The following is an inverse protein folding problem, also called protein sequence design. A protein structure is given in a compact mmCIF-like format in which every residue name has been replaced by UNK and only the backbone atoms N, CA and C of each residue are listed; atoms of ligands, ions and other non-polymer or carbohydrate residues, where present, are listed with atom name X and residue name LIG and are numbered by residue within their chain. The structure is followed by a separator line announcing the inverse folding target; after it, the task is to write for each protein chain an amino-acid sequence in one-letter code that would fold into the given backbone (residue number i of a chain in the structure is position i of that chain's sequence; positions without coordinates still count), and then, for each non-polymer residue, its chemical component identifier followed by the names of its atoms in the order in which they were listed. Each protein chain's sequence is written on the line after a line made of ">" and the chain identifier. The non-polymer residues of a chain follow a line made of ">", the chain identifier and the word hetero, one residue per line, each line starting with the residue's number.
data_IF_669719633975
#
_entry.id   IF_669719633975
#
_cell.length_a   1.000
_cell.length_b   1.000
_cell.length_c   1.000
_cell.angle_alpha   90.00
_cell.angle_beta   90.00
_cell.angle_gamma   90.00
#
_symmetry.space_group_name_H-M   'P 1'
#
loop_
_entity.id
_entity.type
_entity.pdbx_description
1 polymer ?
#
# COMPACT_ATOMS: atom_id res chain seq x y z
N UNK A 1 10.96 22.42 -18.22
CA UNK A 1 10.20 21.29 -17.91
C UNK A 1 9.36 22.12 -17.12
N UNK A 2 8.12 21.61 -16.90
CA UNK A 2 7.11 22.92 -16.40
C UNK A 2 6.96 21.93 -15.09
N UNK A 3 7.58 22.23 -13.79
CA UNK A 3 7.35 21.23 -12.47
C UNK A 3 5.48 21.50 -11.80
N UNK A 4 5.47 20.48 -11.85
CA UNK A 4 4.06 20.37 -10.94
C UNK A 4 3.97 20.17 -9.25
N UNK A 5 3.14 20.62 -8.41
CA UNK A 5 2.97 20.05 -7.43
C UNK A 5 1.50 19.59 -6.90
N UNK A 6 2.08 18.74 -5.97
CA UNK A 6 0.69 17.63 -4.98
C UNK A 6 1.05 17.91 -3.46
N UNK A 7 -0.30 18.16 -3.11
CA UNK A 7 -0.22 17.60 -1.55
C UNK A 7 -0.54 16.55 -1.28
N UNK A 8 0.09 15.91 -0.56
CA UNK A 8 -0.60 14.71 0.67
C UNK A 8 -0.49 14.89 1.88
N UNK A 9 -1.79 15.14 2.74
CA UNK A 9 -1.89 15.51 4.35
C UNK A 9 -3.17 14.52 4.49
N UNK A 10 -3.06 14.91 6.23
CA UNK A 10 -4.08 13.78 6.81
C UNK A 10 -5.16 15.23 7.32
N UNK A 11 -6.00 14.69 8.34
CA UNK A 11 -7.44 15.91 8.59
C UNK A 11 -6.30 16.65 9.08
N UNK A 12 -5.63 16.67 10.05
CA UNK A 12 -5.18 17.28 11.09
C UNK A 12 -4.02 16.30 12.07
N UNK A 13 -3.29 17.05 12.71
CA UNK A 13 -2.57 16.40 13.90
C UNK A 13 -3.91 16.03 14.79
N UNK A 14 -4.82 16.68 15.72
CA UNK A 14 -5.74 16.42 16.65
C UNK A 14 -7.01 16.33 16.49
N UNK A 15 -7.02 17.28 15.53
CA UNK A 15 -8.61 17.72 14.91
C UNK A 15 -8.68 17.65 13.45
N UNK A 16 -10.00 16.88 13.08
CA UNK A 16 -9.98 16.69 11.73
C UNK A 16 -11.11 17.59 11.28
N UNK A 17 -11.12 18.95 11.75
CA UNK A 17 -11.45 20.35 11.12
C UNK A 17 -10.11 20.63 10.64
N UNK A 18 -9.13 20.66 11.15
CA UNK A 18 -7.72 21.41 10.72
C UNK A 18 -7.46 21.50 9.31
N UNK A 19 -8.19 20.61 8.49
CA UNK A 19 -8.08 20.20 7.19
C UNK A 19 -9.10 21.12 6.36
N UNK A 20 -10.10 21.54 7.44
CA UNK A 20 -11.34 22.33 6.71
C UNK A 20 -10.71 23.88 6.80
N UNK A 21 -10.45 24.84 7.98
CA UNK A 21 -9.42 26.16 8.13
C UNK A 21 -8.14 25.89 6.96
N UNK A 22 -7.39 24.45 6.51
CA UNK A 22 -6.26 24.75 5.59
C UNK A 22 -7.50 24.82 3.78
N UNK A 23 -7.91 24.57 3.77
CA UNK A 23 -8.86 24.53 2.19
C UNK A 23 -8.45 25.67 1.55
N UNK A 24 -8.87 27.00 2.30
CA UNK A 24 -9.21 28.55 1.79
C UNK A 24 -7.57 28.70 1.24
N UNK A 25 -6.78 28.03 1.87
CA UNK A 25 -5.18 28.04 1.14
C UNK A 25 -4.89 27.25 0.33
N UNK A 26 -5.15 26.11 0.65
CA UNK A 26 -4.57 25.38 -0.23
C UNK A 26 -5.30 25.74 -1.86
N UNK A 27 -6.91 26.00 -1.77
CA UNK A 27 -7.63 26.12 -2.92
C UNK A 27 -6.84 27.04 -3.60
N UNK A 28 -6.34 27.94 -2.78
CA UNK A 28 -5.24 29.36 -4.21
C UNK A 28 -3.88 28.83 -4.67
N UNK A 29 -3.65 27.98 -4.21
CA UNK A 29 -2.25 27.28 -4.72
C UNK A 29 -2.70 26.33 -5.95
N UNK A 30 -1.19 26.70 -7.23
CA UNK A 30 -1.32 25.73 -8.11
C UNK A 30 -1.15 24.51 -8.33
N UNK A 31 -1.69 23.51 -7.52
CA UNK A 31 -1.44 22.36 -7.19
C UNK A 31 -1.97 21.29 -8.50
N UNK A 32 -1.27 20.59 -9.31
CA UNK A 32 -2.07 19.05 -9.65
C UNK A 32 -3.02 18.47 -9.22
N UNK A 33 -2.93 18.13 -7.99
CA UNK A 33 -3.72 17.76 -6.95
C UNK A 33 -3.91 17.31 -5.49
N UNK A 34 -4.87 17.04 -5.04
CA UNK A 34 -4.30 16.90 -3.04
C UNK A 34 -4.99 15.37 -2.66
N UNK A 35 -4.00 14.61 -2.40
CA UNK A 35 -4.27 13.45 -1.79
C UNK A 35 -4.21 13.66 0.13
N UNK A 36 -5.61 13.34 0.53
CA UNK A 36 -6.32 12.88 1.64
C UNK A 36 -6.26 12.15 2.02
N UNK A 37 -5.63 11.32 3.05
CA UNK A 37 -5.50 10.51 4.17
C UNK A 37 -6.57 10.95 5.94
N UNK A 38 -7.63 10.44 5.34
CA UNK A 38 -8.68 10.56 6.43
C UNK A 38 -8.74 10.43 7.91
N UNK A 39 -7.21 10.31 8.31
CA UNK A 39 -7.15 10.20 9.78
C UNK A 39 -6.37 11.12 10.75
N UNK A 40 -6.07 11.61 11.84
CA UNK A 40 -5.44 12.52 12.27
C UNK A 40 -4.35 12.11 12.56
N UNK A 41 -3.03 12.97 12.82
CA UNK A 41 -1.65 12.68 13.25
C UNK A 41 -1.47 11.81 13.64
N UNK A 42 -1.68 12.08 15.04
CA UNK A 42 -1.85 11.53 16.29
C UNK A 42 -1.87 9.82 16.43
N UNK A 43 -3.38 9.99 15.14
CA UNK A 43 -3.85 8.30 15.18
C UNK A 43 -2.63 7.17 14.54
N UNK A 44 -1.81 7.87 13.83
CA UNK A 44 -0.92 6.92 12.52
C UNK A 44 -1.87 6.38 12.41
N UNK A 45 -1.80 4.89 12.48
CA UNK A 45 -2.71 3.56 11.76
C UNK A 45 -3.62 3.04 12.79
N UNK A 46 -3.80 3.33 13.86
CA UNK A 46 -4.66 3.04 14.86
C UNK A 46 -6.30 3.45 14.29
N UNK A 47 -7.24 2.60 14.59
CA UNK A 47 -8.55 2.98 13.99
C UNK A 47 -8.56 2.83 12.84
N UNK A 48 -9.97 3.43 12.92
CA UNK A 48 -10.14 3.68 11.35
C UNK A 48 -10.25 4.85 10.86
N UNK A 49 -10.28 5.05 9.15
CA UNK A 49 -10.41 6.29 8.65
C UNK A 49 -12.48 7.05 8.64
N UNK A 50 -11.88 8.19 9.03
CA UNK A 50 -12.82 9.11 9.36
C UNK A 50 -13.14 9.76 7.71
N UNK A 51 -14.65 8.60 7.35
CA UNK A 51 -15.16 9.02 6.06
C UNK A 51 -16.14 10.41 6.31
N UNK A 52 -16.36 10.56 7.11
CA UNK A 52 -16.80 11.94 7.43
C UNK A 52 -16.77 13.29 7.05
N UNK A 53 -15.59 13.31 7.93
CA UNK A 53 -14.70 14.33 7.68
C UNK A 53 -13.43 14.41 6.47
N UNK A 54 -13.74 12.84 5.49
CA UNK A 54 -13.09 13.65 4.53
C UNK A 54 -14.59 13.76 3.33
N UNK A 55 -15.76 13.29 3.56
CA UNK A 55 -16.66 14.34 2.68
C UNK A 55 -16.79 15.50 3.04
N UNK A 56 -16.73 16.02 4.24
CA UNK A 56 -16.78 17.25 4.28
C UNK A 56 -15.48 18.03 3.79
N UNK A 57 -14.01 17.44 4.01
CA UNK A 57 -13.01 18.30 3.02
C UNK A 57 -13.18 17.93 1.45
N UNK A 58 -13.69 16.85 0.60
CA UNK A 58 -14.10 17.24 -0.61
C UNK A 58 -15.20 17.95 -0.74
N UNK A 59 -16.18 18.55 0.09
CA UNK A 59 -17.24 19.51 0.07
C UNK A 59 -16.40 20.99 -0.50
N UNK A 60 -15.36 21.34 0.17
CA UNK A 60 -14.36 22.59 0.10
C UNK A 60 -13.40 22.56 -1.02
N UNK A 61 -12.39 21.49 -0.65
CA UNK A 61 -11.12 21.00 -2.01
C UNK A 61 -12.14 21.27 -3.51
N UNK A 62 -10.93 22.55 -4.07
CA UNK A 62 -11.39 22.90 -5.66
C UNK A 62 -10.49 21.77 -6.42
N UNK A 63 -9.47 21.12 -6.03
CA UNK A 63 -8.69 20.83 -6.68
C UNK A 63 -8.99 19.15 -6.85
N UNK A 64 -8.11 18.61 -8.19
CA UNK A 64 -8.38 16.84 -8.08
C UNK A 64 -8.30 15.97 -6.86
N UNK A 65 -9.31 15.29 -6.53
CA UNK A 65 -8.78 14.68 -4.95
C UNK A 65 -8.66 13.48 -4.93
N UNK A 66 -7.61 12.96 -4.71
CA UNK A 66 -7.22 11.32 -4.48
C UNK A 66 -7.72 11.01 -2.71
N UNK A 67 -8.16 9.75 -2.97
CA UNK A 67 -8.39 8.99 -1.36
C UNK A 67 -7.39 8.18 -1.07
N UNK A 68 -7.10 8.27 -0.10
CA UNK A 68 -5.84 6.96 0.95
C UNK A 68 -6.33 7.06 1.84
N UNK A 69 -6.15 5.74 2.08
CA UNK A 69 -7.13 5.14 3.34
C UNK A 69 -7.40 3.58 3.48
N UNK A 70 -6.93 2.78 3.75
CA UNK A 70 -7.76 1.86 4.40
C UNK A 70 -7.95 0.70 2.52
N UNK A 71 -7.67 1.06 1.85
CA UNK A 71 -8.26 -0.07 0.85
C UNK A 71 -7.08 -1.35 0.53
N UNK A 72 -7.64 -2.48 0.88
CA UNK A 72 -7.03 -3.78 1.07
C UNK A 72 -7.44 -4.89 0.31
N UNK A 73 -8.55 -4.29 -0.27
CA UNK A 73 -9.08 -5.66 -1.18
C UNK A 73 -10.08 -4.43 -2.51
N UNK A 74 -10.66 -5.61 -3.14
CA UNK A 74 -11.14 -4.88 -4.96
C UNK A 74 -12.51 -4.29 -3.75
N UNK A 75 -13.02 -5.41 -3.28
CA UNK A 75 -14.39 -4.05 -2.44
C UNK A 75 -14.53 -3.09 -1.65
N UNK A 76 -13.02 -3.16 -1.16
CA UNK A 76 -13.29 -1.89 -0.77
C UNK A 76 -12.88 -0.56 -1.54
N UNK A 77 -12.28 -0.91 -2.60
CA UNK A 77 -12.35 0.03 -4.12
C UNK A 77 -13.31 0.44 -4.71
N UNK A 78 -14.22 -0.51 -4.68
CA UNK A 78 -15.55 -0.48 -5.35
C UNK A 78 -16.47 0.48 -4.33
N UNK A 79 -16.43 0.32 -2.72
CA UNK A 79 -17.43 0.67 -1.60
C UNK A 79 -16.65 2.38 -1.97
N UNK A 80 -15.08 2.64 -2.16
CA UNK A 80 -14.74 4.11 -2.05
C UNK A 80 -15.36 4.79 -2.88
N UNK A 81 -15.08 4.60 -4.45
CA UNK A 81 -15.70 4.77 -5.37
C UNK A 81 -17.54 5.05 -5.42
N UNK A 82 -18.22 4.00 -5.19
CA UNK A 82 -19.63 4.18 -5.30
C UNK A 82 -19.67 5.21 -4.08
N UNK A 83 -19.49 5.28 -2.75
CA UNK A 83 -19.21 6.50 -2.18
C UNK A 83 -18.91 7.85 -2.31
N UNK A 84 -17.73 7.55 -3.10
CA UNK A 84 -17.38 9.24 -3.57
C UNK A 84 -17.31 9.54 -4.97
N UNK A 85 -17.79 9.59 -5.54
CA UNK A 85 -17.85 9.18 -7.17
C UNK A 85 -17.09 10.45 -7.97
N UNK A 86 -16.84 11.13 -7.38
CA UNK A 86 -16.24 12.42 -7.78
C UNK A 86 -14.88 12.87 -7.81
N UNK A 87 -13.81 11.33 -6.70
CA UNK A 87 -13.18 11.28 -6.86
C UNK A 87 -12.11 11.14 -8.15
N UNK A 88 -10.80 11.81 -8.21
CA UNK A 88 -9.73 11.51 -9.23
C UNK A 88 -9.02 10.46 -9.34
N UNK A 89 -8.86 9.82 -8.40
CA UNK A 89 -8.46 8.69 -8.06
C UNK A 89 -7.91 8.59 -6.55
N UNK A 90 -8.08 7.08 -6.68
CA UNK A 90 -7.22 6.22 -5.10
C UNK A 90 -5.63 6.21 -5.10
N UNK A 91 -4.71 6.22 -3.75
CA UNK A 91 -3.62 6.04 -3.60
C UNK A 91 -3.73 4.86 -2.44
N UNK A 92 -3.43 3.62 -2.81
CA UNK A 92 -3.25 2.42 -1.94
C UNK A 92 -1.84 2.26 -1.69
N UNK A 93 -1.63 1.87 -0.35
CA UNK A 93 -0.23 2.05 0.57
C UNK A 93 -0.24 0.00 0.52
N UNK A 94 -0.81 -0.25 2.07
CA UNK A 94 -0.37 -1.30 2.69
C UNK A 94 -1.05 -2.49 1.88
N UNK A 95 -2.13 -2.12 1.12
CA UNK A 95 -3.10 -2.93 0.56
C UNK A 95 -2.04 -3.26 -1.06
N UNK A 96 -1.09 -2.76 -1.22
CA UNK A 96 -0.65 -3.13 -2.55
C UNK A 96 1.08 -4.04 -2.24
N UNK A 97 1.39 -3.84 -1.08
CA UNK A 97 2.10 -4.40 -0.50
C UNK A 97 1.48 -6.15 0.07
N UNK A 98 0.22 -6.12 0.63
CA UNK A 98 -0.23 -7.32 0.90
C UNK A 98 -0.59 -8.28 -0.33
N UNK A 99 -1.49 -7.27 -1.46
CA UNK A 99 -1.80 -8.19 -2.22
C UNK A 99 -0.78 -7.08 -3.67
N UNK A 100 0.00 -7.08 -4.06
CA UNK A 100 0.87 -6.72 -5.19
C UNK A 100 0.28 -7.04 -6.70
N UNK A 101 -1.33 -8.10 -6.84
CA UNK A 101 -1.84 -7.95 -7.55
C UNK A 101 -3.34 -7.46 -7.94
N UNK A 102 -3.73 -6.60 -6.62
CA UNK A 102 -5.01 -5.80 -6.44
C UNK A 102 -5.26 -4.79 -7.10
N UNK A 103 -4.62 -4.18 -8.08
CA UNK A 103 -4.70 -3.26 -9.39
C UNK A 103 -5.09 -4.04 -10.31
N UNK A 104 -4.52 -5.40 -10.65
CA UNK A 104 -4.84 -6.05 -11.99
C UNK A 104 -6.07 -7.04 -11.31
N UNK A 105 -6.36 -7.06 -10.39
CA UNK A 105 -7.90 -7.97 -9.97
C UNK A 105 -8.82 -6.81 -10.71
N UNK A 106 -8.83 -5.85 -9.68
CA UNK A 106 -9.35 -4.35 -9.89
C UNK A 106 -10.11 -4.41 -11.26
N UNK A 107 -9.10 -4.34 -12.58
CA UNK A 107 -8.53 -3.88 -13.63
C UNK A 107 -9.87 -5.10 -13.83
N UNK A 108 -9.28 -6.48 -14.00
CA UNK A 108 -9.96 -7.47 -14.39
C UNK A 108 -10.91 -8.04 -13.95
N UNK A 109 -11.94 -7.40 -13.05
CA UNK A 109 -12.96 -7.31 -12.09
C UNK A 109 -12.92 -8.95 -11.57
N UNK A 110 -11.83 -9.78 -11.37
CA UNK A 110 -11.84 -10.86 -11.13
C UNK A 110 -10.41 -11.40 -9.94
N UNK A 111 -10.43 -11.97 -9.08
CA UNK A 111 -9.57 -12.15 -8.12
C UNK A 111 -8.50 -13.07 -8.87
N UNK A 112 -7.72 -13.03 -9.09
CA UNK A 112 -6.66 -14.31 -9.53
C UNK A 112 -6.40 -15.67 -8.80
N UNK A 113 -6.48 -16.81 -9.90
CA UNK A 113 -5.97 -17.83 -9.01
C UNK A 113 -4.97 -18.17 -8.62
N UNK A 114 -5.39 -18.98 -7.86
CA UNK A 114 -3.63 -19.60 -6.46
C UNK A 114 -2.42 -19.37 -7.33
N UNK A 115 -2.57 -20.54 -8.34
CA UNK A 115 -1.42 -20.69 -9.46
C UNK A 115 -1.09 -19.29 -9.85
N UNK A 116 -2.24 -18.18 -10.91
CA UNK A 116 -1.23 -17.42 -11.07
C UNK A 116 -0.82 -16.38 -10.25
N UNK A 117 -1.27 -16.40 -9.16
CA UNK A 117 -0.58 -15.11 -8.15
C UNK A 117 1.19 -16.07 -7.82
N UNK A 118 0.52 -17.03 -7.42
CA UNK A 118 1.93 -17.81 -7.41
C UNK A 118 3.65 -17.66 -8.09
N UNK A 119 2.75 -17.60 -9.83
CA UNK A 119 3.86 -17.60 -10.32
C UNK A 119 4.84 -15.85 -10.46
N UNK A 120 3.36 -15.08 -10.50
CA UNK A 120 3.90 -13.69 -10.09
C UNK A 120 4.63 -13.17 -9.06
N UNK A 121 4.02 -13.78 -7.59
CA UNK A 121 5.03 -13.88 -6.55
C UNK A 121 6.64 -14.03 -6.46
N UNK A 122 6.45 -15.64 -7.45
CA UNK A 122 7.83 -16.03 -7.74
C UNK A 122 8.85 -15.27 -8.65
N UNK A 123 7.67 -14.70 -9.44
CA UNK A 123 8.80 -13.61 -10.47
C UNK A 123 9.26 -12.77 -9.99
N UNK A 124 8.75 -11.77 -9.03
CA UNK A 124 8.75 -10.58 -8.21
C UNK A 124 9.63 -11.01 -7.04
N UNK A 125 9.58 -11.65 -6.45
CA UNK A 125 10.65 -12.27 -5.47
C UNK A 125 12.13 -12.62 -6.06
N UNK A 126 12.10 -13.43 -7.28
CA UNK A 126 13.40 -13.70 -7.57
C UNK A 126 14.04 -12.32 -8.48
N UNK A 127 13.40 -11.45 -8.98
CA UNK A 127 13.89 -10.00 -9.36
C UNK A 127 14.46 -8.74 -8.25
N UNK A 128 13.73 -8.81 -7.56
CA UNK A 128 13.82 -8.02 -6.44
C UNK A 128 15.24 -8.82 -5.34
N UNK A 129 15.32 -10.15 -5.43
CA UNK A 129 16.53 -11.20 -4.87
C UNK A 129 17.73 -10.94 -5.46
N UNK A 130 17.43 -10.94 -6.45
CA UNK A 130 18.97 -10.83 -7.87
C UNK A 130 19.29 -9.06 -7.65
N UNK A 131 18.50 -8.44 -7.77
CA UNK A 131 18.82 -6.69 -7.53
C UNK A 131 19.30 -6.45 -6.40
N UNK A 132 18.64 -7.00 -5.05
CA UNK A 132 19.59 -7.02 -3.77
C UNK A 132 20.70 -7.61 -3.86
N UNK A 133 20.92 -8.96 -4.58
CA UNK A 133 22.68 -9.31 -4.35
C UNK A 133 23.59 -8.75 -4.87
N UNK A 134 22.94 -8.29 -6.19
CA UNK A 134 23.74 -7.44 -7.07
C UNK A 134 24.19 -5.91 -6.41
N UNK A 135 23.24 -4.98 -5.69
CA UNK A 135 23.57 -3.70 -5.52
C UNK A 135 24.26 -3.66 -3.87
N UNK A 136 23.74 -4.50 -2.71
CA UNK A 136 24.30 -5.07 -1.53
C UNK A 136 25.73 -5.27 -1.26
N UNK A 137 26.28 -4.32 -0.60
CA UNK A 137 27.91 -5.04 -0.26
C UNK A 137 28.12 -5.59 1.04
N UNK A 138 26.98 -5.51 1.44
CA UNK A 138 27.26 -6.04 3.43
C UNK A 138 27.00 -7.92 3.34
N UNK A 139 26.85 -8.24 2.10
CA UNK A 139 26.74 -9.93 1.78
C UNK A 139 25.55 -10.30 2.00
N UNK A 140 25.50 -11.84 2.83
CA UNK A 140 24.60 -12.61 2.89
C UNK A 140 23.75 -12.54 3.82
N UNK A 141 24.29 -11.82 5.17
CA UNK A 141 23.53 -11.23 5.88
C UNK A 141 22.43 -10.13 5.65
N UNK A 142 23.25 -8.86 5.31
CA UNK A 142 23.00 -7.82 4.61
C UNK A 142 21.22 -8.03 3.54
N UNK A 143 21.75 -9.12 2.74
CA UNK A 143 20.80 -9.60 1.59
C UNK A 143 19.15 -10.20 2.31
N UNK A 144 19.31 -11.28 3.13
CA UNK A 144 18.92 -12.00 4.24
C UNK A 144 17.54 -11.38 4.78
N UNK A 145 18.49 -9.73 5.30
CA UNK A 145 17.84 -8.73 6.27
C UNK A 145 16.90 -8.40 5.33
N UNK A 146 17.06 -7.83 4.08
CA UNK A 146 16.14 -7.09 3.16
C UNK A 146 15.22 -7.95 2.74
N UNK A 147 15.58 -8.94 2.32
CA UNK A 147 14.21 -9.95 1.40
C UNK A 147 13.51 -10.78 2.95
N UNK A 148 13.64 -10.59 3.75
CA UNK A 148 13.07 -10.70 5.44
C UNK A 148 12.29 -9.28 5.41
N UNK A 149 12.31 -8.08 4.96
CA UNK A 149 11.52 -6.95 4.80
C UNK A 149 10.51 -7.12 3.81
N UNK A 150 10.89 -7.90 2.59
CA UNK A 150 10.54 -8.20 1.32
C UNK A 150 8.39 -8.89 1.62
N UNK A 151 8.93 -9.48 2.94
CA UNK A 151 7.34 -10.80 3.57
C UNK A 151 6.65 -10.17 4.59
N UNK A 152 7.83 -8.79 4.95
CA UNK A 152 6.70 -8.37 6.47
C UNK A 152 5.44 -7.94 6.12
N UNK A 153 4.57 -7.60 4.95
CA UNK A 153 3.48 -6.96 4.57
C UNK A 153 2.50 -8.51 3.30
N UNK A 154 3.24 -9.10 3.12
CA UNK A 154 3.28 -9.42 1.95
C UNK A 154 2.13 -10.51 2.35
N UNK A 155 1.06 -11.09 1.79
CA UNK A 155 0.01 -12.77 1.94
C UNK A 155 0.40 -12.84 3.35
N UNK A 156 -0.31 -11.42 3.88
CA UNK A 156 -0.46 -11.72 5.36
C UNK A 156 -1.97 -12.94 6.05
N UNK A 157 -2.58 -13.00 4.85
CA UNK A 157 -3.17 -14.32 5.13
C UNK A 157 -2.82 -15.76 4.57
N UNK A 158 -1.18 -15.58 4.01
CA UNK A 158 -0.65 -17.31 4.11
C UNK A 158 -0.70 -17.88 5.21
N UNK A 159 -0.46 -19.25 4.96
CA UNK A 159 -0.05 -20.07 6.29
C UNK A 159 1.22 -19.55 7.09
N UNK A 160 0.39 -19.53 8.18
CA UNK A 160 1.66 -18.50 9.50
C UNK A 160 2.68 -19.32 9.90
N UNK A 161 3.00 -20.78 9.54
CA UNK A 161 3.76 -21.38 9.33
C UNK A 161 5.10 -21.68 8.76
N UNK A 162 5.12 -21.39 7.54
CA UNK A 162 5.56 -20.77 6.23
C UNK A 162 6.05 -19.16 6.44
N UNK A 163 5.45 -18.30 6.80
CA UNK A 163 5.86 -16.71 6.85
C UNK A 163 6.76 -17.06 8.18
N UNK A 164 6.47 -17.56 8.89
CA UNK A 164 7.45 -17.93 10.68
C UNK A 164 8.93 -18.18 10.06
N UNK A 165 8.65 -19.45 9.32
CA UNK A 165 10.00 -19.94 8.96
C UNK A 165 10.97 -19.23 7.59
N UNK A 166 10.42 -18.65 7.24
CA UNK A 166 10.84 -17.51 6.32
C UNK A 166 11.27 -16.30 7.46
N UNK A 167 10.62 -15.51 8.15
CA UNK A 167 11.03 -14.66 8.83
C UNK A 167 12.01 -14.93 10.14
N UNK A 168 12.10 -16.50 10.41
CA UNK A 168 13.14 -16.68 11.54
C UNK A 168 14.19 -17.23 10.60
N UNK A 169 14.39 -17.49 9.53
CA UNK A 169 15.41 -18.54 9.38
C UNK A 169 16.63 -17.23 9.29
N UNK A 170 18.29 -17.88 9.59
CA UNK A 170 19.50 -17.24 10.10
C UNK A 170 20.22 -17.31 9.06
N UNK A 171 20.19 -18.20 8.18
CA UNK A 171 21.07 -18.09 6.70
C UNK A 171 20.31 -17.72 5.03
N UNK A 172 20.81 -17.72 4.58
CA UNK A 172 19.82 -17.54 2.79
C UNK A 172 20.06 -19.03 2.60
N UNK A 173 20.68 -20.00 3.11
CA UNK A 173 20.27 -21.61 2.44
C UNK A 173 18.80 -21.64 3.68
N UNK A 174 19.03 -21.38 4.72
CA UNK A 174 17.55 -21.58 5.26
C UNK A 174 16.10 -20.59 4.71
N UNK A 175 16.37 -19.48 4.53
CA UNK A 175 15.67 -18.50 3.72
C UNK A 175 15.18 -18.98 2.62
N UNK A 176 15.84 -19.65 1.69
CA UNK A 176 15.98 -20.35 0.17
C UNK A 176 15.18 -21.45 0.50
N UNK A 177 15.73 -22.46 1.15
CA UNK A 177 14.18 -23.81 1.52
C UNK A 177 13.06 -22.96 2.16
N UNK A 178 12.48 -22.04 3.08
CA UNK A 178 11.35 -21.68 3.54
C UNK A 178 10.62 -20.59 2.12
N UNK A 179 11.55 -20.59 1.57
CA UNK A 179 11.09 -20.26 -0.02
C UNK A 179 10.48 -20.79 -1.01
N UNK A 180 11.11 -21.92 -0.74
CA UNK A 180 10.49 -23.34 -1.98
C UNK A 180 9.52 -23.44 -1.82
N UNK A 181 9.58 -24.24 0.17
CA UNK A 181 8.08 -24.41 0.67
C UNK A 181 6.89 -23.37 0.85
N UNK A 182 7.18 -22.45 1.14
CA UNK A 182 6.35 -21.06 0.19
C UNK A 182 5.15 -21.72 -1.03
N UNK A 183 6.39 -21.69 -2.27
CA UNK A 183 6.01 -21.88 -3.24
C UNK A 183 5.34 -22.81 -3.62
N UNK A 184 5.44 -24.32 -3.16
CA UNK A 184 5.60 -25.69 -3.52
C UNK A 184 4.31 -25.91 -2.35
N UNK A 185 3.66 -25.13 -1.82
CA UNK A 185 1.93 -25.05 -1.18
C UNK A 185 1.30 -25.81 -2.23
N UNK A 186 0.02 -26.74 -1.74
CA UNK A 186 -0.70 -27.24 -2.62
C UNK A 186 -2.08 -26.58 -2.34
#
# INVERSE_FOLDING_TARGET
>A
PQISFSIKMRLGWEDPEECLRLAPIINELPLRQVVMHPRLGKQQYKGGVDLKAFEAFQGVCKHPLIYNGDINSVEDIHRIQEQFPRLAGMMIGRGLLANPALALEYRQNRALEFDEMREKLQSMHKCVYNQYAEQLEGGDEQLLNKMKTFWEYLMPQADRKLLKAIHKSTSLNKYNQAILAFFNQR
#
